data_IF_312735599530
#
_entry.id   IF_312735599530
#
_cell.length_a   1.000
_cell.length_b   1.000
_cell.length_c   1.000
_cell.angle_alpha   90.00
_cell.angle_beta   90.00
_cell.angle_gamma   90.00
#
_symmetry.space_group_name_H-M   'P 1'
#
loop_
_entity.id
_entity.type
_entity.pdbx_description
1 polymer ?
#
# COMPACT_ATOMS: atom_id res chain seq x y z
N UNK A 1 -8.36 4.60 -19.53
CA UNK A 1 -8.70 4.21 -18.28
C UNK A 1 -9.66 4.27 -17.85
N UNK A 2 -9.49 2.60 -17.84
CA UNK A 2 -11.12 2.23 -17.28
C UNK A 2 -10.42 2.19 -15.63
N UNK A 3 -11.39 2.08 -14.87
CA UNK A 3 -11.83 1.73 -13.18
C UNK A 3 -11.74 0.09 -13.32
N UNK A 4 -11.39 -0.71 -12.27
CA UNK A 4 -11.21 -2.50 -11.87
C UNK A 4 -12.74 -2.60 -12.50
N UNK A 5 -13.71 -2.15 -12.19
CA UNK A 5 -15.16 -2.76 -12.32
C UNK A 5 -15.52 -2.59 -13.46
N UNK A 6 -15.01 -1.62 -14.54
CA UNK A 6 -15.43 -1.69 -16.20
C UNK A 6 -14.71 -2.64 -16.80
N UNK A 7 -13.91 -3.38 -15.95
CA UNK A 7 -13.08 -4.53 -16.30
C UNK A 7 -14.31 -6.22 -16.22
N UNK A 8 -14.29 -6.74 -17.60
CA UNK A 8 -15.65 -7.50 -16.96
C UNK A 8 -14.35 -8.78 -18.22
N UNK A 9 -14.31 -9.79 -17.37
CA UNK A 9 -13.40 -11.20 -18.61
C UNK A 9 -12.45 -10.34 -19.69
N UNK A 10 -11.56 -9.66 -18.54
CA UNK A 10 -10.66 -8.96 -19.12
C UNK A 10 -11.21 -7.74 -20.53
N UNK A 11 -12.18 -7.65 -20.80
CA UNK A 11 -12.87 -6.97 -21.38
C UNK A 11 -13.59 -5.13 -21.19
N UNK A 12 -13.57 -4.62 -21.98
CA UNK A 12 -14.23 -3.38 -21.36
C UNK A 12 -15.76 -3.37 -20.90
N UNK A 13 -16.37 -3.11 -20.56
CA UNK A 13 -18.09 -3.64 -20.48
C UNK A 13 -18.70 -2.68 -21.19
N UNK A 14 -18.27 -1.80 -21.94
CA UNK A 14 -18.77 -0.65 -22.28
C UNK A 14 -18.94 -1.25 -24.34
N UNK A 15 -17.72 -1.26 -24.29
CA UNK A 15 -17.44 -1.59 -25.97
C UNK A 15 -16.57 -2.43 -26.40
N UNK A 16 -16.11 -3.57 -25.36
CA UNK A 16 -15.76 -4.85 -25.48
C UNK A 16 -14.45 -4.89 -26.08
N UNK A 17 -13.92 -4.35 -26.01
CA UNK A 17 -12.44 -4.03 -26.58
C UNK A 17 -11.84 -4.76 -24.81
N UNK A 18 -10.73 -5.51 -25.51
CA UNK A 18 -9.55 -6.08 -24.95
C UNK A 18 -8.71 -5.29 -24.11
N UNK A 19 -8.58 -5.39 -22.78
CA UNK A 19 -7.95 -4.63 -21.59
C UNK A 19 -6.55 -4.86 -21.72
N UNK A 20 -5.37 -4.51 -21.68
CA UNK A 20 -4.03 -4.23 -21.42
C UNK A 20 -3.76 -3.23 -20.42
N UNK A 21 -2.97 -4.05 -19.34
CA UNK A 21 -2.36 -2.98 -18.14
C UNK A 21 -1.12 -2.49 -19.32
N UNK A 22 -0.87 -0.98 -18.93
CA UNK A 22 0.18 -0.35 -19.99
C UNK A 22 0.83 0.85 -18.81
N UNK A 23 1.80 1.08 -18.67
CA UNK A 23 2.46 1.98 -18.21
C UNK A 23 2.47 3.39 -19.09
N UNK A 24 1.70 4.40 -18.45
CA UNK A 24 1.85 5.72 -19.05
C UNK A 24 2.00 6.83 -18.54
N UNK A 25 2.97 8.25 -19.19
CA UNK A 25 3.38 8.78 -18.56
C UNK A 25 2.23 9.52 -17.92
N UNK A 26 2.11 10.51 -16.98
CA UNK A 26 0.82 11.02 -16.61
C UNK A 26 0.89 11.79 -15.26
N UNK A 27 0.49 12.91 -15.21
CA UNK A 27 0.37 13.83 -14.06
C UNK A 27 -0.15 12.83 -13.27
N UNK A 28 0.87 13.51 -11.71
CA UNK A 28 0.24 12.71 -10.53
C UNK A 28 0.51 13.98 -9.48
N UNK A 29 -0.67 14.06 -8.84
CA UNK A 29 -0.57 14.96 -7.67
C UNK A 29 0.26 14.51 -6.33
N UNK A 30 1.14 15.12 -5.77
CA UNK A 30 1.34 14.26 -4.02
C UNK A 30 0.79 14.45 -3.17
N UNK A 31 0.03 14.11 -3.29
CA UNK A 31 -1.68 14.24 -2.34
C UNK A 31 -1.25 14.03 -0.74
N UNK A 32 0.18 12.70 -0.98
CA UNK A 32 0.45 11.98 0.41
C UNK A 32 1.62 12.98 1.26
N UNK A 33 2.13 14.00 0.56
CA UNK A 33 3.13 15.16 1.25
C UNK A 33 2.21 16.19 2.01
N UNK A 34 0.77 15.72 1.55
CA UNK A 34 -0.02 16.96 2.65
C UNK A 34 -0.95 16.18 4.05
N UNK A 35 -0.39 14.88 3.96
CA UNK A 35 -0.85 14.36 5.31
C UNK A 35 -1.15 14.87 6.67
N UNK A 36 0.20 15.02 6.92
CA UNK A 36 0.67 15.66 7.98
C UNK A 36 -0.08 16.90 8.46
N UNK A 37 0.53 17.89 7.60
CA UNK A 37 0.01 19.29 7.45
C UNK A 37 -1.44 19.18 7.59
N UNK A 38 -2.44 18.44 6.87
CA UNK A 38 -3.91 18.13 6.90
C UNK A 38 -4.48 17.56 8.23
N UNK A 39 -3.27 17.18 8.83
CA UNK A 39 -3.84 16.72 10.12
C UNK A 39 -3.22 17.51 10.74
N UNK A 40 -2.83 18.59 11.38
CA UNK A 40 -2.27 19.57 12.12
C UNK A 40 -3.29 20.66 12.08
N UNK A 41 -3.89 20.79 10.19
CA UNK A 41 -4.55 22.03 10.43
C UNK A 41 -5.92 21.89 10.85
N UNK A 42 -6.48 20.57 11.37
CA UNK A 42 -7.33 20.54 11.72
C UNK A 42 -8.07 20.79 13.18
N UNK A 43 -7.21 21.44 13.56
CA UNK A 43 -7.34 22.16 15.07
C UNK A 43 -7.51 23.72 14.50
N UNK A 44 -7.79 24.17 13.28
CA UNK A 44 -8.35 25.20 12.86
C UNK A 44 -9.66 25.40 12.25
N UNK A 45 -10.17 23.88 12.41
CA UNK A 45 -11.64 23.83 11.35
C UNK A 45 -12.59 23.62 12.66
N UNK A 46 -12.49 24.97 13.92
CA UNK A 46 -13.57 25.34 14.75
C UNK A 46 -14.63 24.84 14.54
N UNK A 47 -15.53 25.18 13.62
CA UNK A 47 -16.74 25.07 13.23
C UNK A 47 -17.10 23.98 13.03
N UNK A 48 -16.31 23.04 12.41
CA UNK A 48 -16.53 21.50 12.00
C UNK A 48 -17.10 20.66 12.86
N UNK A 49 -18.26 19.46 12.49
CA UNK A 49 -18.42 18.74 13.45
C UNK A 49 -17.00 17.60 13.93
N UNK A 50 -17.30 17.25 14.88
CA UNK A 50 -16.10 16.60 15.46
C UNK A 50 -16.44 15.01 14.96
N UNK A 51 -17.65 14.12 14.54
CA UNK A 51 -17.83 13.44 13.48
C UNK A 51 -16.73 13.62 12.16
N UNK A 52 -16.88 14.86 11.58
CA UNK A 52 -16.23 15.08 10.09
C UNK A 52 -14.87 15.14 10.85
N UNK A 53 -14.08 15.63 11.65
CA UNK A 53 -12.83 15.94 11.66
C UNK A 53 -11.95 14.61 11.87
N UNK A 54 -13.04 13.46 13.03
CA UNK A 54 -12.80 12.07 13.37
C UNK A 54 -12.56 11.39 12.31
N UNK A 55 -13.56 11.40 11.19
CA UNK A 55 -13.51 10.63 10.01
C UNK A 55 -12.01 10.88 9.01
N UNK A 56 -11.69 12.63 8.84
CA UNK A 56 -10.79 12.82 8.20
C UNK A 56 -9.79 12.17 9.07
N UNK A 57 -9.24 12.22 10.39
CA UNK A 57 -8.13 11.95 10.85
C UNK A 57 -8.22 10.35 10.67
N UNK A 58 -8.64 9.39 10.44
CA UNK A 58 -9.46 8.03 10.72
C UNK A 58 -8.59 7.99 8.97
N UNK A 59 -8.76 8.39 7.85
CA UNK A 59 -9.01 8.62 6.24
C UNK A 59 -7.61 8.79 6.13
N UNK A 60 -6.86 9.32 6.46
CA UNK A 60 -5.12 9.81 6.74
C UNK A 60 -4.62 8.75 7.15
N UNK A 61 -5.17 8.17 8.58
CA UNK A 61 -4.44 7.06 9.33
C UNK A 61 -3.27 7.42 9.66
N UNK A 62 -2.70 7.95 10.28
CA UNK A 62 -1.59 8.08 10.47
C UNK A 62 -1.14 6.91 11.69
N UNK A 63 0.26 6.59 11.10
CA UNK A 63 0.52 5.30 12.10
C UNK A 63 1.91 5.26 12.59
N UNK A 64 2.20 5.03 13.78
CA UNK A 64 3.78 5.01 14.27
C UNK A 64 3.63 3.75 14.28
N UNK A 65 5.26 3.11 14.24
CA UNK A 65 5.73 1.77 14.18
C UNK A 65 7.04 1.87 13.99
N UNK A 66 7.54 0.60 14.01
CA UNK A 66 9.19 -0.20 13.47
C UNK A 66 9.06 -0.35 12.42
N UNK A 67 10.55 -0.01 11.45
CA UNK A 67 11.62 -1.04 10.79
C UNK A 67 12.09 -1.57 10.79
N UNK A 68 11.96 -3.07 10.02
CA UNK A 68 12.47 -4.45 10.91
C UNK A 68 13.11 -4.74 9.71
N UNK A 69 13.90 -5.09 9.74
CA UNK A 69 14.50 -6.06 8.23
C UNK A 69 14.70 -7.28 8.73
N UNK A 70 14.00 -8.21 7.88
CA UNK A 70 14.35 -9.70 7.69
C UNK A 70 15.31 -10.07 6.50
N UNK A 71 15.84 -10.98 6.98
CA UNK A 71 17.18 -11.66 6.29
C UNK A 71 16.72 -12.85 5.55
N UNK A 72 16.76 -13.75 4.49
CA UNK A 72 16.68 -15.08 3.89
C UNK A 72 18.05 -15.26 4.85
N UNK A 73 17.99 -16.64 4.96
CA UNK A 73 18.89 -17.79 5.63
C UNK A 73 20.09 -17.81 5.58
N UNK A 74 20.31 -17.68 3.72
CA UNK A 74 21.45 -17.49 2.91
C UNK A 74 22.07 -16.26 3.10
N UNK A 75 21.62 -15.06 3.92
CA UNK A 75 21.78 -13.74 3.85
C UNK A 75 21.91 -12.96 2.40
N UNK A 76 21.43 -13.48 1.47
CA UNK A 76 21.75 -12.94 0.41
C UNK A 76 20.27 -11.84 -0.06
N UNK A 77 19.18 -11.26 0.52
CA UNK A 77 18.55 -10.89 0.74
C UNK A 77 18.05 -10.40 1.59
N UNK A 78 17.60 -8.81 2.02
CA UNK A 78 17.11 -7.99 2.82
C UNK A 78 15.39 -7.34 2.35
N UNK A 79 14.79 -7.89 3.38
CA UNK A 79 13.05 -7.80 3.33
C UNK A 79 12.33 -6.69 4.20
N UNK A 80 13.18 -5.18 3.64
CA UNK A 80 12.29 -4.55 5.06
C UNK A 80 10.97 -4.42 5.03
N UNK A 81 10.26 -4.70 6.74
CA UNK A 81 9.06 -4.55 6.55
C UNK A 81 8.68 -3.15 7.78
N UNK A 82 7.67 -2.48 7.49
CA UNK A 82 6.70 -1.88 8.53
C UNK A 82 5.97 -2.52 9.27
N UNK A 83 6.04 -2.19 11.09
CA UNK A 83 5.00 -2.76 11.10
C UNK A 83 4.89 -1.84 12.92
N UNK A 84 3.39 -2.08 13.15
CA UNK A 84 2.56 -1.11 14.36
C UNK A 84 2.98 -2.36 15.42
N UNK A 85 3.10 -3.71 15.27
CA UNK A 85 3.11 -4.54 16.42
C UNK A 85 4.22 -5.12 16.87
N UNK A 86 5.69 -4.24 16.71
CA UNK A 86 7.10 -4.72 16.97
C UNK A 86 7.02 -5.92 17.84
N UNK A 87 6.16 -5.83 18.64
CA UNK A 87 6.09 -6.71 20.10
C UNK A 87 5.81 -8.02 19.63
N UNK A 88 5.43 -8.37 18.67
CA UNK A 88 4.26 -9.59 18.41
C UNK A 88 5.78 -10.17 17.27
N UNK A 89 6.65 -10.00 17.00
CA UNK A 89 7.68 -10.40 15.98
C UNK A 89 8.30 -11.51 16.69
N UNK A 90 8.55 -11.79 17.74
CA UNK A 90 9.03 -12.75 18.42
C UNK A 90 8.02 -14.24 18.64
N UNK A 91 6.78 -13.98 18.09
CA UNK A 91 5.50 -15.19 18.17
C UNK A 91 5.67 -15.32 16.25
N UNK A 92 6.57 -14.31 15.61
CA UNK A 92 6.23 -14.78 13.83
C UNK A 92 7.23 -16.29 13.81
N UNK A 93 6.10 -17.02 13.11
CA UNK A 93 6.84 -18.55 12.65
C UNK A 93 6.55 -18.51 10.87
N UNK A 94 5.97 -17.71 10.46
CA UNK A 94 6.15 -17.80 8.77
C UNK A 94 6.09 -15.93 7.77
N UNK A 95 7.08 -16.06 7.37
CA UNK A 95 6.76 -14.57 6.70
C UNK A 95 6.16 -15.05 5.22
N UNK A 96 5.06 -13.96 4.74
CA UNK A 96 4.02 -13.66 3.58
C UNK A 96 4.85 -13.13 2.80
N UNK A 97 5.19 -12.99 1.48
CA UNK A 97 5.31 -12.20 0.49
C UNK A 97 4.10 -11.85 -0.64
N UNK A 98 3.65 -10.83 -0.95
CA UNK A 98 2.59 -10.88 -2.17
C UNK A 98 3.49 -10.76 -3.32
N UNK A 99 2.22 -11.76 -4.15
CA UNK A 99 3.25 -12.07 -5.73
C UNK A 99 3.69 -11.14 -6.41
N UNK A 100 3.57 -9.83 -6.54
CA UNK A 100 4.22 -8.77 -6.77
C UNK A 100 5.40 -8.53 -6.62
N UNK A 101 5.76 -8.93 -5.31
CA UNK A 101 6.77 -8.49 -4.51
C UNK A 101 8.42 -8.48 -5.64
N UNK A 102 8.62 -7.67 -6.15
CA UNK A 102 9.93 -8.25 -6.72
C UNK A 102 10.96 -9.05 -6.60
N UNK A 103 11.19 -9.67 -4.82
CA UNK A 103 11.57 -11.06 -5.01
C UNK A 103 11.24 -11.97 -4.93
N UNK A 104 10.07 -12.57 -5.23
CA UNK A 104 9.54 -13.44 -5.49
C UNK A 104 9.57 -14.14 -6.49
N UNK A 105 9.81 -13.39 -7.57
CA UNK A 105 10.21 -14.25 -9.15
C UNK A 105 11.84 -14.38 -9.28
N UNK A 106 12.90 -14.03 -7.83
CA UNK A 106 13.79 -14.57 -7.90
C UNK A 106 13.88 -15.90 -6.70
N UNK A 107 12.95 -15.99 -5.67
CA UNK A 107 12.91 -16.84 -4.79
C UNK A 107 12.34 -18.06 -5.44
N UNK A 108 11.45 -18.07 -6.34
CA UNK A 108 10.76 -19.18 -7.11
C UNK A 108 11.59 -19.41 -8.19
N UNK A 109 12.58 -18.64 -8.34
CA UNK A 109 13.85 -19.28 -9.87
C UNK A 109 14.20 -20.65 -9.51
N UNK A 110 13.91 -21.28 -10.61
CA UNK A 110 14.28 -22.71 -10.87
C UNK A 110 13.93 -23.71 -9.78
N UNK A 111 12.37 -23.35 -8.91
CA UNK A 111 11.72 -24.09 -8.04
C UNK A 111 9.99 -24.33 -8.93
N UNK A 112 9.74 -25.66 -9.21
CA UNK A 112 8.78 -26.44 -9.75
C UNK A 112 7.69 -25.60 -9.36
#
# INVERSE_FOLDING_TARGET
VLANEQVVDGRCERCGAQVELRQLTQWFLRITDYAQRLLDDMDELVDWPERVLTMQRNWIGRSEGARVVFRTDDGTHEIPVFTTRADTLFGATFFVLAPEHPLVARLVEGRP
#
